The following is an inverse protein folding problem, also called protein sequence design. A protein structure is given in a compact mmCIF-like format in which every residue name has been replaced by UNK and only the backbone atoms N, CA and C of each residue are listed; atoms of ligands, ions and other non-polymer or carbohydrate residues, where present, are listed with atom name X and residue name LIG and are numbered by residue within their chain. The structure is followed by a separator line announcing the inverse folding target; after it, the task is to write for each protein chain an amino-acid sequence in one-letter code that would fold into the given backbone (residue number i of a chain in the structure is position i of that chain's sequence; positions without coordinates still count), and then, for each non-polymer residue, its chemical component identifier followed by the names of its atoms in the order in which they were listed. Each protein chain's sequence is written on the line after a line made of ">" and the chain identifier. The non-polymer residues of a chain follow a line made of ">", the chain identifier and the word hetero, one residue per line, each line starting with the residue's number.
data_IF_611938804481
#
_entry.id   IF_611938804481
#
_cell.length_a   1.000
_cell.length_b   1.000
_cell.length_c   1.000
_cell.angle_alpha   90.00
_cell.angle_beta   90.00
_cell.angle_gamma   90.00
#
_symmetry.space_group_name_H-M   'P 1'
#
loop_
_entity.id
_entity.type
_entity.pdbx_description
1 polymer ?
#
# COMPACT_ATOMS: atom_id res chain seq x y z
N UNK A 1 0.55 16.44 24.08
CA UNK A 1 0.85 15.08 23.58
C UNK A 1 -0.18 13.53 23.52
N UNK A 2 -0.67 14.15 22.48
CA UNK A 2 -1.50 12.88 21.96
C UNK A 2 -0.51 11.25 21.62
N UNK A 3 -0.97 10.61 22.85
CA UNK A 3 -0.13 9.21 22.65
C UNK A 3 -0.50 7.85 21.60
N UNK A 4 0.28 8.38 20.39
CA UNK A 4 -0.35 7.06 19.01
C UNK A 4 0.02 5.95 19.68
N UNK A 5 -1.21 5.10 19.25
CA UNK A 5 -1.27 3.87 19.70
C UNK A 5 -1.55 2.84 17.88
N UNK A 6 -1.26 1.57 18.25
CA UNK A 6 -0.57 0.61 17.04
C UNK A 6 -2.07 0.57 16.32
N UNK A 7 -3.36 1.22 17.18
CA UNK A 7 -4.49 0.88 16.29
C UNK A 7 -4.67 2.10 15.95
N UNK A 8 -4.17 3.30 16.14
CA UNK A 8 -4.11 4.49 15.10
C UNK A 8 -3.30 4.57 14.02
N UNK A 9 -2.22 4.27 13.71
CA UNK A 9 -1.33 3.63 12.59
C UNK A 9 -2.36 3.01 11.86
N UNK A 10 -2.73 1.62 12.14
CA UNK A 10 -3.64 0.95 11.71
C UNK A 10 -4.93 1.76 10.76
N UNK A 11 -5.57 2.24 11.76
CA UNK A 11 -7.02 2.61 10.85
C UNK A 11 -6.58 3.81 9.97
N UNK A 12 -5.53 4.84 9.81
CA UNK A 12 -4.57 5.43 8.49
C UNK A 12 -4.00 4.54 7.58
N UNK A 13 -3.42 3.93 8.26
CA UNK A 13 -2.76 3.10 6.75
C UNK A 13 -4.75 2.50 5.71
N UNK A 14 -5.03 1.68 7.13
CA UNK A 14 -6.58 1.28 6.15
C UNK A 14 -7.34 2.06 5.45
N UNK A 15 -7.17 3.31 5.87
CA UNK A 15 -7.88 4.94 4.75
C UNK A 15 -6.98 4.93 3.77
N UNK A 16 -5.75 4.95 4.08
CA UNK A 16 -4.68 5.29 2.48
C UNK A 16 -5.23 4.10 1.65
N UNK A 17 -4.92 3.24 1.87
CA UNK A 17 -5.42 2.10 1.10
C UNK A 17 -6.51 1.89 0.97
N UNK A 18 -7.89 1.96 1.35
CA UNK A 18 -9.21 2.45 0.88
C UNK A 18 -9.09 3.33 -0.12
N UNK A 19 -8.76 4.47 0.22
CA UNK A 19 -8.30 5.95 -0.87
C UNK A 19 -7.15 5.13 -2.33
N UNK A 20 -6.41 3.81 -2.00
CA UNK A 20 -5.70 3.90 -3.05
C UNK A 20 -6.42 2.62 -3.98
N UNK A 21 -7.63 2.09 -3.09
CA UNK A 21 -8.17 1.40 -4.01
C UNK A 21 -9.60 1.56 -4.39
N UNK A 22 -9.69 2.93 -4.12
CA UNK A 22 -11.24 3.56 -4.25
C UNK A 22 -11.52 3.47 -5.74
N UNK A 23 -12.16 3.04 -6.36
CA UNK A 23 -12.66 3.59 -7.90
C UNK A 23 -13.11 4.80 -7.60
N UNK A 24 -12.70 5.60 -7.86
CA UNK A 24 -13.61 7.31 -8.06
C UNK A 24 -15.00 7.17 -8.76
N UNK A 25 -15.68 7.53 -8.27
CA UNK A 25 -17.23 7.20 -8.90
C UNK A 25 -17.30 7.46 -10.25
N UNK A 26 -17.63 6.50 -11.17
CA UNK A 26 -17.35 6.44 -12.42
C UNK A 26 -16.11 6.25 -13.40
N UNK A 27 -15.11 6.52 -13.01
CA UNK A 27 -13.81 6.30 -13.83
C UNK A 27 -13.51 5.11 -13.75
N UNK A 28 -12.67 4.44 -14.67
CA UNK A 28 -12.15 2.78 -14.70
C UNK A 28 -10.91 3.37 -13.60
N UNK A 29 -10.16 1.89 -12.43
CA UNK A 29 -9.76 1.63 -11.27
C UNK A 29 -8.64 2.53 -11.85
N UNK A 30 -8.23 3.64 -11.11
CA UNK A 30 -6.95 4.31 -10.99
C UNK A 30 -6.21 3.43 -10.03
N UNK A 31 -5.36 2.18 -10.23
CA UNK A 31 -4.83 1.58 -9.29
C UNK A 31 -3.58 2.05 -8.49
N UNK A 32 -2.71 3.29 -9.44
CA UNK A 32 -1.63 4.00 -8.67
C UNK A 32 -2.44 5.15 -7.80
N UNK A 33 -2.18 4.92 -6.53
CA UNK A 33 -2.53 6.01 -5.71
C UNK A 33 -1.89 7.52 -5.70
N UNK A 34 -2.38 8.34 -5.63
CA UNK A 34 -1.41 10.00 -6.23
C UNK A 34 -0.10 9.78 -5.17
N UNK A 35 0.86 10.54 -5.97
CA UNK A 35 2.23 10.20 -5.67
C UNK A 35 1.98 10.97 -3.82
N UNK A 36 0.76 11.80 -3.43
CA UNK A 36 0.69 12.15 -2.00
C UNK A 36 0.28 11.35 -1.23
N UNK A 37 -0.79 10.16 -1.50
CA UNK A 37 -1.28 9.12 -0.77
C UNK A 37 0.38 8.24 -0.51
N UNK A 38 0.65 7.94 -1.78
CA UNK A 38 1.95 6.90 -1.56
C UNK A 38 2.93 7.41 -0.38
N UNK A 39 3.53 8.49 -0.58
CA UNK A 39 4.38 9.01 0.35
C UNK A 39 3.68 9.42 1.78
N UNK A 40 2.31 9.44 2.16
CA UNK A 40 1.91 9.32 3.09
C UNK A 40 1.88 8.24 3.96
N UNK A 41 1.06 6.74 3.23
CA UNK A 41 1.03 5.75 3.19
C UNK A 41 3.07 5.33 3.67
N UNK A 42 3.53 5.52 2.85
CA UNK A 42 4.97 5.39 3.29
C UNK A 42 5.60 5.45 4.45
N UNK A 43 4.96 7.01 4.74
CA UNK A 43 5.76 7.85 5.84
C UNK A 43 5.01 6.59 7.36
N UNK A 44 3.56 6.84 7.12
CA UNK A 44 3.25 6.37 8.27
C UNK A 44 3.72 4.74 8.39
N UNK A 45 3.72 3.82 7.38
CA UNK A 45 4.56 2.50 7.58
C UNK A 45 6.15 2.66 8.28
N UNK A 46 6.52 3.64 8.01
CA UNK A 46 7.93 3.71 8.70
C UNK A 46 7.92 4.36 9.86
N UNK A 47 7.16 5.00 10.28
CA UNK A 47 6.76 5.66 11.97
C UNK A 47 6.32 4.42 12.81
N UNK A 48 4.98 3.73 11.89
CA UNK A 48 4.82 2.55 13.09
C UNK A 48 5.77 1.03 12.71
N UNK A 49 6.69 1.39 12.27
CA UNK A 49 7.83 0.23 12.20
C UNK A 49 8.54 1.06 13.20
N UNK A 50 9.36 1.84 13.28
CA UNK A 50 10.51 2.16 14.44
C UNK A 50 9.41 2.54 15.36
N UNK A 51 8.82 2.88 15.70
CA UNK A 51 7.72 2.86 17.31
C UNK A 51 8.12 1.75 17.81
N UNK A 52 7.42 0.80 16.95
CA UNK A 52 7.09 -0.88 17.43
C UNK A 52 9.02 -1.66 17.61
N UNK A 53 9.70 -1.22 16.79
CA UNK A 53 11.54 -1.39 17.27
C UNK A 53 11.94 -0.66 18.13
N UNK A 54 11.63 0.70 18.44
CA UNK A 54 12.36 1.44 19.86
C UNK A 54 11.58 1.33 20.59
N UNK A 55 10.17 -0.37 21.23
CA UNK A 55 9.19 -0.65 21.81
C UNK A 55 8.88 0.48 22.95
N UNK A 56 8.50 2.09 21.98
CA UNK A 56 7.11 2.35 22.72
C UNK A 56 5.92 2.14 21.83
N UNK A 57 5.65 0.92 21.04
CA UNK A 57 4.57 0.79 21.18
C UNK A 57 4.36 -1.23 21.42
N UNK A 58 3.22 -1.43 22.03
CA UNK A 58 3.13 -2.80 22.41
C UNK A 58 1.71 -3.45 21.24
N UNK A 59 2.44 -4.10 20.16
CA UNK A 59 1.01 -4.36 19.48
C UNK A 59 0.42 -5.71 20.48
N UNK A 60 -1.03 -5.54 20.67
CA UNK A 60 -1.99 -6.53 20.99
C UNK A 60 -1.80 -7.39 20.10
N UNK A 61 -2.94 -8.74 20.50
CA UNK A 61 -3.16 -9.36 19.81
C UNK A 61 -4.00 -9.21 18.75
N UNK A 62 -5.17 -8.53 18.66
CA UNK A 62 -5.84 -7.70 17.85
C UNK A 62 -4.96 -6.62 16.61
N UNK A 63 -4.32 -6.30 17.10
CA UNK A 63 -3.60 -5.52 16.41
C UNK A 63 -2.64 -6.21 15.46
N UNK A 64 -1.95 -7.31 15.86
CA UNK A 64 -1.33 -8.38 14.52
C UNK A 64 -2.11 -8.88 14.18
N UNK A 65 -3.46 -8.98 14.20
CA UNK A 65 -4.57 -9.26 12.89
C UNK A 65 -5.22 -8.30 11.90
N UNK A 66 -4.68 -6.91 12.59
CA UNK A 66 -5.00 -5.78 11.82
C UNK A 66 -3.41 -5.96 10.57
N UNK A 67 -2.58 -5.48 11.26
CA UNK A 67 -1.25 -5.60 10.97
C UNK A 67 -0.99 -6.57 9.90
N UNK A 68 -1.57 -8.12 10.02
CA UNK A 68 -1.76 -9.24 8.86
C UNK A 68 -2.66 -8.97 8.02
N UNK A 69 -3.82 -8.22 8.03
CA UNK A 69 -4.84 -7.55 6.77
C UNK A 69 -3.98 -6.64 6.13
N UNK A 70 -3.38 -5.70 6.91
CA UNK A 70 -2.74 -4.33 5.96
C UNK A 70 -1.53 -5.49 5.07
N UNK A 71 -0.52 -6.35 5.57
CA UNK A 71 -0.14 -6.40 4.95
C UNK A 71 -0.30 -7.30 3.38
N UNK A 72 -1.77 -8.41 3.62
CA UNK A 72 -2.03 -8.65 2.48
C UNK A 72 -2.74 -8.07 1.35
N UNK A 73 -3.32 -6.27 2.06
CA UNK A 73 -3.52 -5.65 1.12
C UNK A 73 -2.27 -5.42 0.38
N UNK A 74 -1.33 -4.51 0.95
CA UNK A 74 -0.01 -4.09 0.52
C UNK A 74 0.76 -5.30 -0.56
N UNK A 75 0.33 -6.35 -0.39
CA UNK A 75 1.19 -7.86 -1.47
C UNK A 75 0.08 -8.28 -1.92
N UNK A 76 -0.99 -7.77 -2.00
CA UNK A 76 -2.22 -7.91 -3.24
C UNK A 76 -1.16 -6.51 -4.36
N UNK A 77 -1.22 -5.34 -3.48
CA UNK A 77 -1.18 -3.92 -4.41
C UNK A 77 0.16 -4.29 -5.11
N UNK A 78 1.34 -5.01 -4.67
CA UNK A 78 2.20 -4.99 -5.52
C UNK A 78 2.64 -6.18 -6.74
N UNK A 79 1.69 -7.21 -6.21
CA UNK A 79 1.34 -8.24 -7.36
C UNK A 79 0.46 -7.95 -8.47
N UNK A 80 -0.21 -6.87 -8.07
CA UNK A 80 -0.92 -5.74 -9.38
C UNK A 80 -0.49 -5.49 -9.97
N UNK A 81 0.61 -4.49 -9.44
CA UNK A 81 1.74 -3.43 -10.17
C UNK A 81 2.85 -4.43 -10.60
N UNK A 82 3.26 -5.29 -10.39
CA UNK A 82 4.28 -5.93 -11.43
C UNK A 82 3.43 -6.72 -12.25
N UNK A 83 2.42 -7.82 -12.16
CA UNK A 83 1.29 -7.75 -13.43
C UNK A 83 1.49 -6.95 -14.78
N UNK A 84 1.39 -5.87 -14.34
CA UNK A 84 0.84 -4.56 -15.23
C UNK A 84 2.26 -4.19 -16.00
N UNK A 85 3.58 -3.86 -15.31
CA UNK A 85 5.27 -3.99 -15.23
C UNK A 85 5.79 -5.32 -16.37
N UNK A 86 5.43 -6.65 -16.05
CA UNK A 86 5.52 -7.38 -16.80
C UNK A 86 4.58 -7.27 -18.70
N UNK A 87 3.03 -6.89 -18.31
CA UNK A 87 2.58 -6.78 -19.57
C UNK A 87 3.20 -5.79 -20.84
N UNK A 88 3.36 -4.83 -19.78
CA UNK A 88 4.48 -3.33 -20.61
C UNK A 88 5.29 -4.35 -21.32
N UNK A 89 6.73 -4.86 -20.50
CA UNK A 89 7.67 -4.97 -20.85
C UNK A 89 7.00 -5.95 -22.21
N UNK A 90 6.18 -7.11 -22.16
CA UNK A 90 5.93 -8.20 -23.17
C UNK A 90 5.20 -7.08 -24.32
N UNK A 91 4.95 -6.35 -24.15
CA UNK A 91 4.57 -5.19 -25.21
C UNK A 91 5.59 -4.58 -25.85
N UNK A 92 6.15 -4.00 -25.20
CA UNK A 92 7.57 -3.32 -25.60
C UNK A 92 8.53 -4.58 -26.98
N UNK A 93 8.71 -5.45 -26.05
CA UNK A 93 9.25 -6.34 -26.95
C UNK A 93 8.62 -6.71 -28.07
N UNK A 94 7.54 -7.25 -28.04
CA UNK A 94 6.26 -7.37 -29.32
C UNK A 94 6.22 -6.26 -30.28
N UNK A 95 6.65 -5.37 -29.60
CA UNK A 95 6.56 -3.96 -30.64
C UNK A 95 7.56 -4.10 -31.41
N UNK A 96 8.78 -4.09 -30.97
CA UNK A 96 10.49 -4.74 -31.57
C UNK A 96 10.50 -5.50 -32.11
N UNK A 97 9.81 -6.67 -31.97
CA UNK A 97 9.85 -7.19 -33.15
C UNK A 97 8.93 -7.10 -34.30
N UNK A 98 7.59 -6.58 -34.16
CA UNK A 98 7.40 -6.49 -35.49
C UNK A 98 8.09 -5.06 -36.37
N UNK A 99 8.87 -4.15 -35.61
CA UNK A 99 9.87 -3.24 -36.67
C UNK A 99 10.81 -3.99 -37.21
N UNK A 100 10.98 -5.12 -37.07
CA UNK A 100 11.72 -5.95 -37.69
C UNK A 100 11.57 -6.73 -38.75
#
# INVERSE_FOLDING_TARGET
>A
MTVLTVEHYCNVIERLLDDAFSVGEGGPPSPIPSPSVQAELQQHLDDLQNDLEAGHLKATAEDRERLTAIVLRLSKLESQTHARLSWFADLEQNLRKRDK
#
